data_IF_046495768340
#
_entry.id   IF_046495768340
#
_cell.length_a   1.000
_cell.length_b   1.000
_cell.length_c   1.000
_cell.angle_alpha   90.00
_cell.angle_beta   90.00
_cell.angle_gamma   90.00
#
_symmetry.space_group_name_H-M   'P 1'
#
loop_
_entity.id
_entity.type
_entity.pdbx_description
1 polymer ?
#
# COMPACT_ATOMS: atom_id res chain seq x y z
N UNK A 1 -24.50 -52.82 -91.42
CA UNK A 1 -23.85 -51.81 -92.18
C UNK A 1 -24.25 -50.51 -91.17
N UNK A 2 -23.24 -49.49 -92.47
CA UNK A 2 -23.52 -48.03 -91.39
C UNK A 2 -24.67 -46.89 -91.69
N UNK A 3 -24.86 -46.35 -91.02
CA UNK A 3 -25.24 -45.18 -90.34
C UNK A 3 -26.96 -44.47 -91.42
N UNK A 4 -27.61 -43.60 -90.57
CA UNK A 4 -28.10 -42.67 -90.64
C UNK A 4 -28.59 -41.85 -89.89
N UNK A 5 -28.46 -40.60 -88.77
CA UNK A 5 -29.08 -39.48 -88.99
C UNK A 5 -30.50 -39.50 -88.95
N UNK A 6 -31.56 -38.32 -87.59
CA UNK A 6 -30.55 -37.37 -87.76
C UNK A 6 -31.68 -36.61 -86.01
N UNK A 7 -31.76 -35.63 -85.38
CA UNK A 7 -31.87 -34.83 -85.70
C UNK A 7 -30.55 -33.62 -84.78
N UNK A 8 -31.14 -32.32 -84.14
CA UNK A 8 -30.51 -31.85 -82.99
C UNK A 8 -31.29 -29.91 -82.98
N UNK A 9 -30.47 -29.69 -81.56
CA UNK A 9 -31.19 -28.31 -80.63
C UNK A 9 -30.07 -28.21 -80.02
N UNK A 10 -28.84 -27.57 -79.55
CA UNK A 10 -28.80 -25.89 -79.28
C UNK A 10 -29.63 -25.58 -78.52
N UNK A 11 -28.78 -24.88 -77.51
CA UNK A 11 -27.85 -23.69 -77.67
C UNK A 11 -26.54 -23.22 -76.97
N UNK A 12 -25.93 -22.07 -77.79
CA UNK A 12 -24.68 -21.09 -76.63
C UNK A 12 -24.85 -20.62 -75.94
N UNK A 13 -24.06 -20.22 -74.98
CA UNK A 13 -23.81 -19.10 -74.55
C UNK A 13 -22.02 -19.15 -73.81
N UNK A 14 -21.41 -18.07 -73.15
CA UNK A 14 -20.30 -17.41 -73.01
C UNK A 14 -20.30 -16.64 -71.91
N UNK A 15 -19.47 -16.87 -70.52
CA UNK A 15 -18.84 -15.99 -69.51
C UNK A 15 -19.92 -14.76 -69.02
N UNK A 16 -19.95 -14.84 -67.94
CA UNK A 16 -19.57 -13.81 -66.76
C UNK A 16 -19.16 -14.20 -65.22
N UNK A 17 -18.17 -13.76 -65.00
CA UNK A 17 -17.78 -13.88 -63.50
C UNK A 17 -18.26 -12.66 -62.65
N UNK A 18 -18.72 -13.66 -61.24
CA UNK A 18 -19.09 -13.62 -60.05
C UNK A 18 -17.77 -13.11 -58.80
N UNK A 19 -17.55 -12.01 -58.33
CA UNK A 19 -16.76 -11.97 -57.69
C UNK A 19 -17.27 -12.25 -56.03
N UNK A 20 -17.36 -12.98 -55.14
CA UNK A 20 -18.28 -13.42 -53.63
C UNK A 20 -16.95 -12.91 -52.91
N UNK A 21 -17.09 -10.88 -52.25
CA UNK A 21 -16.68 -11.31 -51.47
C UNK A 21 -16.83 -11.83 -50.23
N UNK A 22 -16.22 -12.76 -49.59
CA UNK A 22 -16.25 -13.12 -48.20
C UNK A 22 -15.50 -12.64 -47.47
N UNK A 23 -16.51 -11.49 -46.82
CA UNK A 23 -15.77 -11.07 -45.63
C UNK A 23 -15.94 -11.88 -44.16
N UNK A 24 -14.92 -12.72 -44.05
CA UNK A 24 -14.45 -13.12 -42.64
C UNK A 24 -12.99 -12.49 -42.04
N UNK A 25 -13.62 -11.64 -40.84
CA UNK A 25 -12.60 -11.01 -40.55
C UNK A 25 -12.40 -11.55 -38.70
N UNK A 26 -11.30 -11.39 -37.72
CA UNK A 26 -11.99 -11.48 -36.55
C UNK A 26 -12.61 -12.75 -36.23
N UNK A 27 -12.02 -14.18 -36.41
CA UNK A 27 -11.25 -14.80 -35.28
C UNK A 27 -10.08 -14.63 -35.33
N UNK A 28 -9.53 -14.87 -34.09
CA UNK A 28 -7.94 -15.37 -34.03
C UNK A 28 -7.14 -15.95 -33.78
N UNK A 29 -7.94 -17.57 -35.24
CA UNK A 29 -7.80 -18.71 -34.60
C UNK A 29 -6.06 -19.03 -35.58
N UNK A 30 -5.17 -19.51 -34.95
CA UNK A 30 -4.16 -20.15 -35.69
C UNK A 30 -4.29 -21.10 -36.21
N UNK A 31 -4.66 -21.30 -37.54
CA UNK A 31 -4.78 -22.33 -38.55
C UNK A 31 -3.39 -23.12 -38.83
N UNK A 32 -3.26 -24.23 -38.08
CA UNK A 32 -2.13 -24.90 -38.12
C UNK A 32 -2.57 -26.32 -39.08
N UNK A 33 -2.59 -26.04 -40.15
CA UNK A 33 -2.30 -27.15 -41.07
C UNK A 33 -0.69 -28.29 -41.27
N UNK A 34 -1.36 -29.50 -40.47
CA UNK A 34 -0.38 -30.41 -40.50
C UNK A 34 -0.40 -32.14 -41.66
N UNK A 35 -0.60 -31.77 -42.57
CA UNK A 35 -0.81 -32.38 -43.65
C UNK A 35 0.32 -33.63 -43.77
N UNK A 36 0.64 -35.26 -43.53
CA UNK A 36 1.29 -35.99 -43.21
C UNK A 36 0.76 -37.35 -44.14
N UNK A 37 1.60 -38.08 -45.27
CA UNK A 37 1.15 -38.73 -45.94
C UNK A 37 2.01 -40.37 -45.86
N UNK A 38 1.84 -40.51 -44.46
CA UNK A 38 2.73 -41.82 -44.35
C UNK A 38 1.77 -43.15 -44.47
N UNK A 39 2.32 -44.12 -45.05
CA UNK A 39 1.89 -45.59 -45.34
C UNK A 39 1.72 -46.22 -44.56
N UNK A 40 2.22 -45.95 -43.58
CA UNK A 40 2.24 -46.67 -42.30
C UNK A 40 1.45 -46.86 -40.97
N UNK A 41 0.65 -48.06 -40.43
CA UNK A 41 -0.16 -47.86 -39.59
C UNK A 41 -0.49 -47.60 -38.49
N UNK A 42 0.96 -46.56 -38.01
CA UNK A 42 1.45 -46.73 -36.32
C UNK A 42 1.53 -45.23 -36.13
N UNK A 43 1.04 -44.00 -36.59
CA UNK A 43 1.25 -42.67 -36.85
C UNK A 43 0.91 -42.05 -35.27
N UNK A 44 1.33 -41.53 -34.83
CA UNK A 44 0.41 -41.37 -33.23
C UNK A 44 0.73 -39.69 -33.37
N UNK A 45 -0.43 -39.19 -33.95
CA UNK A 45 -0.48 -37.56 -34.14
C UNK A 45 -1.04 -37.22 -32.55
N UNK A 46 -0.25 -36.46 -31.90
CA UNK A 46 -0.93 -35.84 -30.51
C UNK A 46 -0.09 -34.82 -30.37
N UNK A 47 -1.15 -33.50 -30.95
CA UNK A 47 -1.64 -32.36 -30.39
C UNK A 47 -1.23 -31.71 -28.65
N UNK A 48 -0.37 -30.78 -28.78
CA UNK A 48 0.12 -30.53 -27.74
C UNK A 48 -0.03 -28.82 -27.84
N UNK A 49 -0.33 -28.57 -26.02
CA UNK A 49 -0.16 -26.77 -25.63
C UNK A 49 0.68 -26.77 -24.53
N UNK A 50 1.47 -25.86 -25.07
CA UNK A 50 2.62 -24.86 -23.76
C UNK A 50 1.36 -23.48 -23.68
N UNK A 51 1.38 -23.41 -22.07
CA UNK A 51 0.43 -22.57 -21.69
C UNK A 51 0.94 -22.55 -20.10
N UNK A 52 1.74 -21.49 -20.25
CA UNK A 52 2.00 -21.35 -18.34
C UNK A 52 1.36 -20.13 -17.79
N UNK A 53 0.85 -20.29 -16.73
CA UNK A 53 0.03 -18.89 -15.75
C UNK A 53 0.10 -18.82 -13.84
N UNK A 54 0.87 -17.61 -14.36
CA UNK A 54 0.75 -17.22 -13.05
C UNK A 54 -0.38 -16.85 -12.44
N UNK A 55 -1.20 -17.29 -10.96
CA UNK A 55 -2.11 -17.11 -10.32
C UNK A 55 -1.86 -16.82 -8.90
N UNK A 56 -2.33 -15.50 -8.36
CA UNK A 56 -2.14 -15.42 -7.48
C UNK A 56 -0.85 -14.04 -6.69
N UNK A 57 -0.29 -13.54 -8.00
CA UNK A 57 0.79 -12.63 -8.04
C UNK A 57 0.18 -11.20 -8.20
N UNK A 58 0.54 -10.55 -7.05
CA UNK A 58 0.32 -8.97 -7.37
C UNK A 58 1.62 -8.23 -7.49
N UNK A 59 1.53 -7.15 -7.85
CA UNK A 59 2.85 -6.00 -7.92
C UNK A 59 3.56 -5.97 -6.54
N UNK A 60 4.53 -6.19 -6.24
CA UNK A 60 5.06 -5.58 -5.06
C UNK A 60 5.69 -4.12 -5.20
N UNK A 61 4.34 -3.74 -4.78
CA UNK A 61 4.29 -1.93 -4.49
C UNK A 61 4.69 -1.21 -2.89
N UNK A 62 6.05 -1.10 -2.69
CA UNK A 62 5.97 -0.52 -0.91
C UNK A 62 6.31 0.66 -0.96
N UNK A 63 6.39 1.77 -0.15
CA UNK A 63 6.81 3.04 0.21
C UNK A 63 7.25 3.00 1.71
N UNK A 64 7.82 4.21 1.38
CA UNK A 64 8.27 4.47 3.35
C UNK A 64 9.44 3.25 4.00
N UNK A 65 9.43 2.52 3.25
CA UNK A 65 10.80 0.81 3.52
C UNK A 65 11.55 1.70 4.46
N UNK A 66 12.00 0.69 5.43
CA UNK A 66 13.22 0.64 6.34
C UNK A 66 13.86 -0.53 6.41
N UNK A 67 15.33 -0.40 7.06
CA UNK A 67 16.62 -1.50 7.02
C UNK A 67 15.72 -2.53 7.73
N UNK A 68 16.18 -3.66 6.72
CA UNK A 68 15.72 -4.93 7.48
C UNK A 68 14.48 -5.14 7.46
N UNK A 69 13.46 -4.49 6.47
CA UNK A 69 11.78 -4.60 6.40
C UNK A 69 11.78 -5.94 5.50
N UNK A 70 11.00 -7.17 5.24
CA UNK A 70 10.99 -8.30 4.91
C UNK A 70 9.45 -7.91 4.18
N UNK A 71 9.35 -8.16 2.89
CA UNK A 71 8.57 -8.18 2.58
C UNK A 71 8.11 -9.76 1.14
N UNK A 72 6.86 -10.20 2.16
CA UNK A 72 6.87 -11.46 1.46
C UNK A 72 5.49 -12.04 0.53
N UNK A 73 5.23 -12.32 -0.78
CA UNK A 73 4.69 -13.12 -1.59
C UNK A 73 4.45 -14.12 -1.60
N UNK A 74 3.28 -14.95 -1.71
CA UNK A 74 3.10 -16.44 -2.05
C UNK A 74 1.99 -16.21 -3.36
N UNK A 75 2.51 -17.18 -4.71
CA UNK A 75 1.52 -17.16 -5.56
C UNK A 75 1.86 -18.56 -6.43
N UNK A 76 1.08 -19.14 -7.09
CA UNK A 76 1.22 -20.38 -8.19
C UNK A 76 1.06 -20.07 -9.52
N UNK A 77 3.36 -20.98 -9.42
CA UNK A 77 2.94 -21.37 -11.29
C UNK A 77 2.13 -22.72 -11.56
N UNK A 78 1.20 -22.35 -13.03
CA UNK A 78 0.46 -23.17 -13.25
C UNK A 78 0.77 -23.75 -14.78
N UNK A 79 1.56 -24.79 -15.35
CA UNK A 79 1.21 -25.85 -16.36
C UNK A 79 -0.48 -25.71 -16.61
N UNK A 80 -0.86 -24.82 -17.83
CA UNK A 80 -2.57 -25.09 -18.04
C UNK A 80 -2.47 -26.03 -18.90
N UNK A 81 -1.66 -25.91 -20.02
CA UNK A 81 -1.24 -27.22 -20.91
C UNK A 81 -1.49 -28.32 -21.04
N UNK A 82 -0.80 -29.04 -21.94
CA UNK A 82 -0.75 -30.34 -22.27
C UNK A 82 0.40 -31.05 -22.64
N UNK A 83 1.91 -30.26 -22.20
CA UNK A 83 2.73 -31.27 -22.50
C UNK A 83 3.30 -30.44 -21.00
N UNK A 84 5.07 -31.44 -20.61
CA UNK A 84 5.63 -30.71 -20.10
C UNK A 84 6.53 -29.57 -20.78
N UNK A 85 6.42 -28.43 -20.20
CA UNK A 85 7.94 -27.33 -20.42
C UNK A 85 9.02 -27.15 -19.47
N UNK A 86 10.30 -27.15 -20.22
CA UNK A 86 11.09 -25.96 -19.27
C UNK A 86 10.86 -24.89 -19.03
N UNK A 87 11.61 -24.16 -17.88
CA UNK A 87 10.89 -22.62 -17.59
C UNK A 87 12.43 -21.82 -16.66
N UNK A 88 12.14 -21.02 -17.10
CA UNK A 88 13.38 -19.70 -15.92
C UNK A 88 12.67 -18.59 -15.17
N UNK A 89 13.03 -18.46 -14.30
CA UNK A 89 12.45 -17.06 -13.30
C UNK A 89 13.58 -16.00 -13.31
N UNK A 90 13.26 -15.13 -13.58
CA UNK A 90 14.27 -14.18 -13.33
C UNK A 90 13.92 -12.57 -12.90
N UNK A 91 14.51 -11.78 -12.51
CA UNK A 91 14.11 -9.98 -12.75
C UNK A 91 14.96 -9.70 -13.90
N UNK A 92 14.05 -8.83 -14.50
CA UNK A 92 14.74 -7.85 -15.55
C UNK A 92 13.85 -6.44 -15.16
N UNK A 93 14.21 -5.11 -16.26
CA UNK A 93 14.25 -3.97 -16.23
C UNK A 93 14.52 -3.52 -14.56
N UNK A 94 14.96 -4.02 -13.86
CA UNK A 94 15.82 -3.01 -12.49
C UNK A 94 16.46 -2.26 -12.52
N UNK A 95 15.93 -1.33 -11.96
CA UNK A 95 16.51 0.45 -12.24
C UNK A 95 16.17 1.11 -10.94
N UNK A 96 17.27 2.20 -10.25
CA UNK A 96 17.12 3.07 -9.33
C UNK A 96 17.92 2.60 -8.59
N UNK A 97 18.77 3.31 -7.83
CA UNK A 97 19.61 2.72 -6.61
C UNK A 97 19.26 2.19 -5.52
N UNK A 98 18.10 1.95 -5.44
CA UNK A 98 18.00 1.31 -4.03
C UNK A 98 18.05 0.06 -4.22
N UNK A 99 17.94 -0.80 -6.01
CA UNK A 99 17.92 -2.20 -6.23
C UNK A 99 19.15 -2.77 -5.57
N UNK A 100 20.58 -1.83 -5.79
CA UNK A 100 21.83 -2.09 -4.94
C UNK A 100 21.72 -3.17 -3.31
N UNK A 101 20.92 -2.89 -2.83
CA UNK A 101 20.65 -2.85 -1.83
C UNK A 101 19.44 -3.79 -1.50
N UNK A 102 18.62 -4.18 -2.22
CA UNK A 102 17.43 -5.13 -1.88
C UNK A 102 18.16 -6.81 -2.49
N UNK A 103 17.71 -7.38 -1.67
CA UNK A 103 18.17 -8.88 -1.31
C UNK A 103 16.88 -9.55 -1.66
N UNK A 104 16.47 -10.89 -2.51
CA UNK A 104 15.63 -11.62 -2.72
C UNK A 104 15.55 -13.33 -2.54
N UNK A 105 14.94 -13.38 -1.48
CA UNK A 105 14.86 -15.28 -1.41
C UNK A 105 13.64 -15.65 -2.06
N UNK A 106 14.03 -16.82 -2.79
CA UNK A 106 13.29 -17.71 -3.58
C UNK A 106 12.63 -18.60 -2.77
N UNK A 107 11.48 -19.54 -2.36
CA UNK A 107 11.41 -20.86 -2.40
C UNK A 107 10.49 -21.33 -3.22
N UNK A 108 10.54 -22.88 -3.96
CA UNK A 108 9.52 -23.54 -4.53
C UNK A 108 9.17 -24.73 -3.72
N UNK A 109 7.86 -25.36 -3.62
CA UNK A 109 7.40 -25.90 -2.34
C UNK A 109 7.81 -26.24 -1.21
N UNK A 110 8.35 -24.49 -0.72
CA UNK A 110 9.00 -24.28 0.23
C UNK A 110 10.17 -24.82 0.85
N UNK A 111 10.89 -25.36 -0.87
CA UNK A 111 12.42 -25.76 -0.66
C UNK A 111 13.31 -24.37 -0.99
N UNK A 112 14.22 -23.69 -0.24
CA UNK A 112 15.17 -22.33 -0.65
C UNK A 112 16.05 -22.86 -1.93
N UNK A 113 15.96 -22.27 -2.87
CA UNK A 113 16.13 -22.45 -4.67
C UNK A 113 17.17 -21.26 -4.73
N UNK A 114 16.88 -20.10 -4.13
CA UNK A 114 18.03 -19.13 -4.32
C UNK A 114 18.01 -17.86 -2.78
N UNK A 115 19.00 -17.26 -2.59
CA UNK A 115 19.43 -16.31 -1.58
C UNK A 115 20.28 -15.60 -1.82
N UNK A 116 20.06 -14.31 -2.14
CA UNK A 116 21.18 -13.22 -2.99
C UNK A 116 20.47 -12.08 -3.20
N UNK A 117 21.35 -11.17 -3.97
CA UNK A 117 21.06 -9.97 -4.33
C UNK A 117 20.11 -9.85 -5.78
N UNK A 118 18.69 -9.04 -5.39
CA UNK A 118 18.07 -9.03 -6.54
C UNK A 118 18.17 -9.26 -7.93
N UNK A 119 19.60 -8.38 -8.81
CA UNK A 119 19.76 -8.18 -9.53
C UNK A 119 20.14 -9.02 -10.08
N UNK A 120 20.55 -10.70 -9.44
CA UNK A 120 21.43 -11.65 -9.37
C UNK A 120 21.01 -12.96 -9.69
N UNK A 121 19.00 -12.64 -9.48
CA UNK A 121 17.98 -13.34 -9.42
C UNK A 121 17.89 -13.73 -11.18
N UNK A 122 17.95 -15.42 -10.70
CA UNK A 122 17.56 -16.54 -11.69
C UNK A 122 17.56 -17.60 -11.39
N UNK A 123 16.46 -18.79 -11.53
CA UNK A 123 16.51 -19.88 -11.64
C UNK A 123 15.87 -20.74 -12.85
N UNK A 124 15.91 -21.75 -12.79
CA UNK A 124 15.59 -22.58 -13.73
C UNK A 124 14.96 -23.87 -13.98
N UNK A 125 14.02 -24.92 -14.03
CA UNK A 125 13.95 -25.90 -13.94
C UNK A 125 12.37 -26.24 -14.74
N UNK A 126 12.06 -27.30 -14.94
CA UNK A 126 10.43 -27.85 -15.51
C UNK A 126 9.04 -28.08 -15.03
N UNK A 127 8.19 -27.57 -15.50
CA UNK A 127 7.11 -28.03 -14.91
C UNK A 127 6.03 -28.84 -16.46
N UNK A 128 5.94 -29.84 -15.47
CA UNK A 128 4.78 -30.77 -15.71
C UNK A 128 3.59 -30.99 -16.33
N UNK A 129 2.54 -31.35 -17.36
CA UNK A 129 1.57 -31.08 -17.86
C UNK A 129 0.20 -31.64 -16.63
N UNK A 130 -0.74 -29.94 -16.92
CA UNK A 130 -1.14 -30.04 -15.52
C UNK A 130 -1.06 -30.05 -14.27
N UNK A 131 0.28 -29.50 -14.20
CA UNK A 131 1.26 -29.46 -12.58
C UNK A 131 0.72 -27.64 -11.92
N UNK A 132 0.96 -27.64 -11.07
CA UNK A 132 1.34 -26.07 -10.34
C UNK A 132 2.34 -26.25 -9.40
N UNK A 133 3.28 -25.28 -9.51
CA UNK A 133 4.13 -25.04 -8.10
C UNK A 133 3.67 -24.24 -7.29
N UNK A 134 4.26 -23.93 -6.33
CA UNK A 134 3.89 -23.00 -5.18
C UNK A 134 5.34 -22.13 -4.79
N UNK A 135 5.26 -20.68 -4.75
CA UNK A 135 5.79 -19.89 -4.80
C UNK A 135 6.10 -19.01 -3.82
N UNK A 136 6.95 -18.45 -3.36
CA UNK A 136 7.43 -17.72 -2.17
C UNK A 136 8.16 -17.07 -2.70
N UNK A 137 8.37 -16.01 -2.53
CA UNK A 137 9.42 -14.90 -2.84
C UNK A 137 9.05 -13.52 -1.70
N UNK A 138 10.31 -13.30 -1.29
CA UNK A 138 10.39 -12.41 -0.11
C UNK A 138 12.14 -12.11 -0.17
N UNK A 139 11.23 -10.24 -0.30
CA UNK A 139 12.25 -9.18 -0.37
C UNK A 139 12.74 -8.88 0.85
N UNK A 140 13.93 -8.32 1.28
CA UNK A 140 14.17 -7.51 2.45
C UNK A 140 15.39 -6.61 1.52
N UNK A 141 15.13 -5.42 2.52
CA UNK A 141 15.83 -4.04 2.64
C UNK A 141 17.42 -4.69 3.56
N UNK A 142 18.39 -4.29 2.52
CA UNK A 142 19.74 -4.39 3.40
C UNK A 142 20.18 -3.04 3.47
N UNK A 143 20.76 -3.22 4.47
CA UNK A 143 21.92 -1.49 5.13
C UNK A 143 22.60 -0.87 4.42
N UNK A 144 22.12 0.19 4.31
CA UNK A 144 23.41 1.41 3.99
C UNK A 144 22.76 2.64 4.08
N UNK A 145 23.38 4.06 3.64
CA UNK A 145 22.47 5.35 3.10
C UNK A 145 21.82 5.17 1.88
N UNK A 146 20.06 5.45 1.84
CA UNK A 146 19.61 5.47 0.67
C UNK A 146 18.74 6.94 0.26
N UNK A 147 19.21 7.01 -1.11
CA UNK A 147 18.07 7.88 -1.12
C UNK A 147 16.98 6.76 -2.55
N UNK A 148 15.91 7.45 -2.95
CA UNK A 148 15.36 7.28 -4.17
C UNK A 148 14.42 5.43 -4.28
N UNK A 149 14.41 4.79 -5.05
CA UNK A 149 13.72 3.76 -5.35
C UNK A 149 14.39 2.90 -6.32
N UNK A 150 13.83 1.56 -5.88
CA UNK A 150 13.66 0.28 -7.19
C UNK A 150 12.42 -0.06 -7.78
N UNK A 151 12.88 0.29 -9.08
CA UNK A 151 11.73 -0.63 -10.06
C UNK A 151 12.36 -2.32 -10.39
N UNK A 152 11.42 -3.19 -10.79
CA UNK A 152 12.21 -4.37 -11.26
C UNK A 152 10.90 -5.07 -11.97
N UNK A 153 10.64 -6.16 -12.76
CA UNK A 153 9.42 -6.83 -12.88
C UNK A 153 10.26 -8.21 -12.78
N UNK A 154 8.93 -9.36 -12.54
CA UNK A 154 9.56 -10.55 -12.13
C UNK A 154 9.20 -11.67 -13.75
N UNK A 155 9.76 -11.83 -14.52
CA UNK A 155 9.78 -12.39 -15.50
C UNK A 155 10.24 -13.95 -15.38
N UNK A 156 9.10 -14.62 -15.66
CA UNK A 156 8.91 -16.21 -16.13
C UNK A 156 8.73 -16.20 -17.65
N UNK A 157 10.16 -17.29 -18.03
CA UNK A 157 9.88 -17.63 -19.33
C UNK A 157 9.45 -19.12 -19.59
N UNK A 158 8.86 -20.21 -20.49
CA UNK A 158 8.95 -21.50 -20.64
C UNK A 158 9.13 -21.62 -21.73
N UNK A 159 9.36 -23.10 -22.10
CA UNK A 159 9.60 -23.40 -23.33
C UNK A 159 9.56 -24.99 -23.88
N UNK A 160 9.79 -25.37 -25.03
CA UNK A 160 9.21 -26.71 -25.06
C UNK A 160 10.20 -27.48 -24.94
N UNK A 161 10.65 -28.67 -23.85
CA UNK A 161 11.30 -29.22 -23.18
C UNK A 161 11.89 -30.22 -24.27
N UNK A 162 13.64 -30.34 -23.82
CA UNK A 162 14.40 -30.87 -24.29
C UNK A 162 14.83 -29.42 -25.77
N UNK A 163 14.20 -28.13 -25.81
CA UNK A 163 14.61 -26.97 -26.74
C UNK A 163 15.53 -26.61 -26.13
N UNK A 164 16.66 -25.42 -26.65
CA UNK A 164 16.70 -24.33 -25.92
C UNK A 164 16.21 -22.91 -25.50
N UNK A 165 16.63 -22.48 -24.60
CA UNK A 165 16.06 -21.76 -23.96
C UNK A 165 15.17 -20.63 -24.82
N UNK A 166 13.58 -20.46 -24.98
CA UNK A 166 12.52 -19.78 -25.66
C UNK A 166 12.76 -20.31 -27.09
N UNK A 167 13.11 -21.61 -27.39
CA UNK A 167 12.85 -22.50 -28.66
C UNK A 167 11.87 -23.56 -28.50
N UNK A 168 11.32 -23.34 -29.53
CA UNK A 168 9.84 -24.44 -29.93
C UNK A 168 8.78 -23.76 -29.85
N UNK A 169 8.09 -24.21 -29.02
CA UNK A 169 6.78 -23.78 -27.99
C UNK A 169 6.89 -22.57 -27.58
N UNK A 170 6.86 -21.42 -27.12
CA UNK A 170 7.28 -20.98 -25.88
C UNK A 170 6.10 -19.94 -25.17
N UNK A 171 6.64 -19.41 -24.45
CA UNK A 171 4.86 -18.54 -23.14
C UNK A 171 5.96 -17.87 -21.83
N UNK A 172 5.30 -16.71 -21.92
CA UNK A 172 5.63 -15.85 -21.00
C UNK A 172 5.15 -15.36 -20.46
N UNK A 173 5.42 -15.16 -18.73
CA UNK A 173 4.21 -13.93 -17.65
C UNK A 173 5.44 -13.56 -17.04
N UNK A 174 4.84 -12.16 -16.57
CA UNK A 174 5.21 -10.99 -15.72
C UNK A 174 4.77 -10.58 -14.55
N UNK A 175 5.37 -10.11 -13.56
CA UNK A 175 4.58 -9.78 -12.40
C UNK A 175 5.51 -8.28 -12.23
N UNK A 176 4.43 -7.67 -12.88
CA UNK A 176 5.18 -6.02 -13.44
C UNK A 176 4.64 -4.63 -12.66
N UNK A 177 4.96 -3.90 -13.04
CA UNK A 177 4.90 -2.59 -11.97
C UNK A 177 5.75 -2.71 -10.30
N UNK A 178 6.43 -3.56 -9.67
CA UNK A 178 7.11 -3.56 -8.65
C UNK A 178 8.17 -2.48 -8.63
N UNK A 179 7.30 -1.81 -7.61
CA UNK A 179 7.82 -0.33 -7.11
C UNK A 179 8.21 -0.15 -5.61
N UNK A 180 9.23 -0.31 -4.91
CA UNK A 180 10.12 -0.51 -3.59
C UNK A 180 10.44 1.46 -3.52
N UNK A 181 9.84 2.18 -2.83
CA UNK A 181 9.85 3.38 -2.63
C UNK A 181 10.44 3.30 -1.20
N UNK A 182 11.81 3.79 -1.03
CA UNK A 182 12.49 4.47 0.20
C UNK A 182 11.94 6.18 -0.17
N UNK A 183 11.23 6.77 0.84
CA UNK A 183 11.13 8.11 0.78
C UNK A 183 11.17 8.62 2.39
N UNK A 184 12.76 9.09 2.25
CA UNK A 184 13.06 9.65 3.97
C UNK A 184 11.93 11.13 4.07
N UNK A 185 10.78 10.57 4.44
CA UNK A 185 9.80 11.62 5.23
C UNK A 185 10.55 11.18 6.25
N UNK A 186 11.65 11.73 7.43
CA UNK A 186 12.28 11.41 8.77
C UNK A 186 11.61 10.99 9.23
N UNK A 187 11.81 9.60 9.66
CA UNK A 187 10.82 8.97 10.47
C UNK A 187 10.64 9.52 11.83
N UNK A 188 9.16 10.07 11.02
CA UNK A 188 8.90 11.61 12.82
C UNK A 188 8.41 10.72 13.79
N UNK A 189 9.82 11.64 14.55
CA UNK A 189 10.07 11.17 15.96
C UNK A 189 9.15 11.99 17.13
N UNK A 190 8.41 12.69 16.73
CA UNK A 190 7.32 13.80 17.65
C UNK A 190 6.41 13.77 16.34
N UNK A 191 5.55 13.29 16.24
CA UNK A 191 4.10 14.20 15.83
C UNK A 191 3.23 14.95 16.75
N UNK A 192 2.40 15.72 16.09
CA UNK A 192 1.12 16.54 16.43
C UNK A 192 -0.08 15.41 16.37
N UNK A 193 -0.78 15.12 17.72
CA UNK A 193 -1.14 13.48 17.45
C UNK A 193 -2.71 13.93 17.81
N UNK A 194 -3.03 14.96 18.84
CA UNK A 194 -4.34 15.40 18.94
C UNK A 194 -4.59 16.78 19.24
N UNK A 195 -5.54 17.47 18.84
CA UNK A 195 -5.89 19.16 18.26
C UNK A 195 -7.16 19.33 18.95
N UNK A 196 -7.34 20.41 19.55
CA UNK A 196 -8.79 20.77 19.95
C UNK A 196 -8.71 22.24 20.12
N UNK A 197 -8.98 22.54 18.59
CA UNK A 197 -8.74 23.73 17.83
C UNK A 197 -10.11 24.80 17.90
N UNK A 198 -11.15 24.32 18.81
CA UNK A 198 -11.89 25.01 18.85
C UNK A 198 -12.75 25.50 20.63
N UNK A 199 -11.61 24.77 21.58
CA UNK A 199 -11.68 25.23 23.01
C UNK A 199 -12.77 24.15 23.47
N UNK A 200 -13.36 24.41 24.38
CA UNK A 200 -14.16 23.09 25.53
C UNK A 200 -15.99 23.89 25.79
N UNK A 201 -16.65 23.48 26.42
CA UNK A 201 -17.99 23.97 26.94
C UNK A 201 -17.54 25.08 27.74
N UNK A 202 -16.12 25.31 28.50
CA UNK A 202 -15.91 25.80 29.44
C UNK A 202 -15.55 26.98 28.86
N UNK A 203 -14.60 27.19 27.94
CA UNK A 203 -13.94 28.28 27.44
C UNK A 203 -13.90 27.84 26.04
N UNK A 204 -14.02 28.70 24.67
CA UNK A 204 -13.78 28.76 23.67
C UNK A 204 -12.08 29.33 23.68
N UNK A 205 -11.37 29.23 24.41
CA UNK A 205 -10.14 29.34 24.55
C UNK A 205 -9.34 28.45 25.64
N UNK A 206 -10.04 27.43 25.80
CA UNK A 206 -10.07 25.93 26.24
C UNK A 206 -8.93 25.23 25.08
N UNK A 207 -8.31 25.87 24.47
CA UNK A 207 -7.17 25.31 23.46
C UNK A 207 -6.26 24.47 23.59
N UNK A 208 -5.59 23.57 22.93
CA UNK A 208 -4.95 22.54 22.78
C UNK A 208 -4.34 22.23 21.89
N UNK A 209 -3.09 21.80 22.21
CA UNK A 209 -2.31 21.23 21.04
C UNK A 209 -1.78 19.82 21.99
N UNK A 210 -1.46 18.67 21.26
CA UNK A 210 -0.98 17.49 22.24
C UNK A 210 0.39 17.04 20.88
N UNK A 211 1.44 16.49 21.53
CA UNK A 211 2.42 15.95 20.97
C UNK A 211 2.52 14.59 21.59
N UNK A 212 2.98 13.43 20.30
CA UNK A 212 3.26 12.05 21.12
C UNK A 212 4.83 11.65 20.17
N UNK A 213 5.67 11.08 21.20
CA UNK A 213 6.69 10.60 20.74
C UNK A 213 6.27 9.00 20.03
N UNK A 214 6.90 8.79 18.62
CA UNK A 214 6.84 7.61 18.35
C UNK A 214 8.21 6.73 18.06
N UNK A 215 8.97 7.07 19.53
CA UNK A 215 10.03 6.61 19.00
C UNK A 215 10.78 5.93 21.08
N UNK A 216 11.03 4.57 20.97
CA UNK A 216 11.94 3.63 22.27
C UNK A 216 12.44 4.61 23.22
N UNK A 217 12.99 5.71 22.53
CA UNK A 217 13.59 6.35 23.52
C UNK A 217 13.05 8.06 23.90
N UNK A 218 12.96 8.81 25.08
CA UNK A 218 12.83 9.63 25.76
C UNK A 218 13.65 10.73 24.89
N UNK A 219 12.94 12.00 24.39
CA UNK A 219 13.19 13.18 23.22
C UNK A 219 12.96 14.40 24.06
N UNK A 220 13.98 15.17 24.10
CA UNK A 220 13.91 16.89 24.78
C UNK A 220 13.11 17.67 23.32
N UNK A 221 12.27 18.02 23.94
CA UNK A 221 11.54 19.02 23.28
C UNK A 221 11.58 20.34 23.58
N UNK A 222 12.77 20.70 24.50
CA UNK A 222 12.89 22.06 24.68
C UNK A 222 13.53 23.04 23.53
N UNK A 223 13.06 24.02 23.73
CA UNK A 223 13.08 25.16 22.58
C UNK A 223 12.56 24.71 21.14
N UNK A 224 11.29 23.68 20.95
CA UNK A 224 11.12 23.53 19.97
C UNK A 224 9.55 24.28 19.66
N UNK A 225 9.78 24.78 18.29
CA UNK A 225 7.91 25.30 18.02
C UNK A 225 7.06 24.86 17.35
N UNK A 226 5.96 25.58 17.43
CA UNK A 226 4.81 24.94 16.82
C UNK A 226 4.13 26.61 16.14
N UNK A 227 4.54 26.76 14.53
CA UNK A 227 4.14 27.41 13.75
C UNK A 227 2.27 28.06 13.53
N UNK A 228 2.03 28.81 13.70
CA UNK A 228 0.27 29.38 13.55
C UNK A 228 -0.32 28.59 14.36
N UNK A 229 0.37 27.90 15.78
CA UNK A 229 -0.39 27.89 17.34
C UNK A 229 -0.59 28.97 18.07
N UNK A 230 -0.83 30.66 17.42
CA UNK A 230 -0.92 31.15 18.35
C UNK A 230 -1.46 32.44 17.29
N UNK A 231 -2.47 33.78 18.08
CA UNK A 231 -3.19 34.60 17.36
C UNK A 231 -2.62 35.31 15.81
N UNK A 232 -3.12 35.43 15.07
CA UNK A 232 -2.87 36.32 13.66
C UNK A 232 -1.65 35.00 13.37
N UNK A 233 -1.15 33.67 13.25
CA UNK A 233 -0.12 33.07 12.78
C UNK A 233 1.04 32.73 13.59
N UNK A 234 1.01 33.25 14.54
CA UNK A 234 3.18 33.77 15.41
C UNK A 234 2.90 31.98 15.98
N UNK A 235 4.32 31.81 15.88
CA UNK A 235 4.84 30.10 16.92
C UNK A 235 4.91 30.58 18.15
N UNK A 236 4.28 29.60 18.98
CA UNK A 236 4.32 28.86 20.24
C UNK A 236 6.00 28.04 20.17
N UNK A 237 6.65 28.82 21.31
CA UNK A 237 7.78 27.84 21.63
C UNK A 237 7.47 27.28 22.99
N UNK A 238 7.93 25.96 22.77
CA UNK A 238 8.34 24.79 24.16
C UNK A 238 9.56 25.56 25.31
N UNK A 239 8.87 25.37 26.24
CA UNK A 239 10.26 26.07 27.53
C UNK A 239 11.60 25.07 27.26
N UNK A 240 12.85 25.62 27.79
CA UNK A 240 13.76 24.43 27.84
C UNK A 240 14.05 23.31 28.80
N UNK A 241 13.98 22.72 28.56
CA UNK A 241 14.21 20.99 29.92
C UNK A 241 12.73 20.49 29.78
N UNK A 242 11.43 20.84 28.94
CA UNK A 242 10.62 19.89 28.05
C UNK A 242 10.83 18.74 27.50
N UNK A 243 10.18 17.54 27.49
CA UNK A 243 10.86 16.32 27.30
C UNK A 243 9.53 15.46 27.16
N UNK A 244 9.52 14.61 26.04
CA UNK A 244 8.57 13.35 26.19
C UNK A 244 9.48 11.98 26.26
N UNK A 245 8.89 11.15 27.16
CA UNK A 245 8.87 9.64 27.40
C UNK A 245 8.98 9.04 26.08
N UNK A 246 9.20 7.78 25.93
CA UNK A 246 9.42 6.45 25.01
C UNK A 246 7.81 6.44 24.84
N UNK A 247 7.45 6.73 23.36
CA UNK A 247 5.84 6.17 23.39
C UNK A 247 4.90 7.21 24.12
N UNK A 248 5.27 8.31 24.72
CA UNK A 248 4.83 9.04 25.48
C UNK A 248 4.21 9.74 24.97
N UNK A 249 3.33 11.05 25.72
CA UNK A 249 2.32 12.11 25.24
C UNK A 249 2.86 13.78 25.68
N UNK A 250 2.65 14.57 25.71
CA UNK A 250 2.70 15.68 26.25
C UNK A 250 1.81 17.00 25.43
N UNK A 251 0.96 17.38 26.40
CA UNK A 251 -0.11 18.26 26.10
C UNK A 251 -0.16 19.60 26.50
N UNK A 252 -0.04 20.63 25.56
CA UNK A 252 0.11 21.86 25.93
C UNK A 252 -1.49 22.55 25.81
N UNK A 253 -1.67 23.55 26.70
CA UNK A 253 -3.21 23.81 27.21
C UNK A 253 -2.93 25.03 26.93
N UNK A 254 -3.99 26.19 26.79
CA UNK A 254 -4.29 28.07 27.44
C UNK A 254 -4.60 27.78 28.82
N UNK A 255 -4.47 26.94 29.39
CA UNK A 255 -5.48 26.44 31.11
C UNK A 255 -4.87 25.18 31.13
N UNK A 256 -4.56 25.56 32.73
CA UNK A 256 -4.65 24.19 33.28
C UNK A 256 -5.66 23.39 33.74
N UNK A 257 -5.70 22.02 34.23
CA UNK A 257 -7.34 21.86 34.71
C UNK A 257 -8.00 21.95 36.19
N UNK A 258 -6.85 22.80 36.68
CA UNK A 258 -7.65 23.23 38.21
C UNK A 258 -7.69 25.50 37.60
N UNK A 259 -7.99 25.26 36.14
CA UNK A 259 -8.97 26.55 35.70
C UNK A 259 -10.13 26.53 35.67
N UNK A 260 -10.84 27.29 36.37
CA UNK A 260 -12.58 27.50 35.91
C UNK A 260 -13.01 28.15 34.34
N UNK A 261 -11.76 28.06 33.82
CA UNK A 261 -12.26 27.98 32.01
C UNK A 261 -11.84 26.83 31.34
N UNK A 262 -11.28 25.89 31.98
CA UNK A 262 -10.80 24.72 31.32
C UNK A 262 -11.97 23.64 31.54
N UNK A 263 -12.04 22.44 30.63
CA UNK A 263 -12.83 21.11 31.08
C UNK A 263 -12.03 19.99 31.29
N UNK A 264 -10.57 20.08 30.95
CA UNK A 264 -10.18 19.30 31.50
C UNK A 264 -10.08 18.83 32.93
N UNK A 265 -9.69 17.25 32.71
CA UNK A 265 -9.28 16.16 34.18
C UNK A 265 -8.44 15.81 33.93
N UNK A 266 -7.51 16.19 33.10
CA UNK A 266 -6.06 15.12 33.30
C UNK A 266 -4.93 16.13 32.97
N UNK A 267 -3.67 16.31 34.13
CA UNK A 267 -2.23 17.03 34.17
C UNK A 267 -1.78 17.51 32.99
N UNK A 268 -1.69 18.84 32.94
CA UNK A 268 -1.32 19.54 31.46
C UNK A 268 0.12 20.18 31.97
N UNK A 269 0.89 19.52 30.83
CA UNK A 269 2.23 19.40 30.74
C UNK A 269 3.31 20.80 30.63
N UNK A 270 2.43 21.42 29.71
CA UNK A 270 2.59 22.96 29.65
C UNK A 270 1.75 23.80 29.15
N UNK A 271 1.06 24.56 30.45
CA UNK A 271 0.17 25.82 30.34
C UNK A 271 0.49 26.98 29.57
N UNK A 272 -0.11 27.17 28.80
CA UNK A 272 0.51 28.50 27.54
C UNK A 272 -0.58 29.04 26.87
N UNK A 273 -1.00 30.04 28.41
CA UNK A 273 -1.87 31.10 27.59
C UNK A 273 -1.76 31.54 26.52
N UNK A 274 -1.36 31.65 25.49
CA UNK A 274 -0.75 32.51 24.18
C UNK A 274 -1.39 31.40 23.60
N UNK A 275 -1.61 30.22 23.51
CA UNK A 275 -2.41 29.62 22.32
C UNK A 275 -3.45 30.04 21.95
N UNK A 276 -4.01 30.21 20.49
CA UNK A 276 -5.23 30.68 20.22
C UNK A 276 -4.97 30.21 18.66
N UNK A 277 -6.05 29.35 18.32
CA UNK A 277 -6.26 28.00 17.22
C UNK A 277 -7.33 29.17 16.55
N UNK A 278 -7.34 29.55 14.75
CA UNK A 278 -8.31 29.85 14.38
C UNK A 278 -9.37 28.55 13.94
N UNK A 279 -10.22 28.37 14.01
CA UNK A 279 -11.58 27.47 13.79
C UNK A 279 -11.47 27.65 12.12
N UNK A 280 -11.24 28.64 11.53
CA UNK A 280 -11.40 28.42 9.99
C UNK A 280 -9.98 29.28 9.64
N UNK A 281 -9.31 28.88 8.58
CA UNK A 281 -8.04 29.21 8.02
C UNK A 281 -6.93 29.75 8.98
N UNK A 282 -6.91 28.95 9.93
CA UNK A 282 -5.74 29.26 10.70
C UNK A 282 -4.07 29.35 10.03
N UNK A 283 -3.92 28.36 9.45
CA UNK A 283 -2.48 28.16 8.34
C UNK A 283 -2.54 26.66 9.27
N UNK A 284 -1.42 25.88 8.35
CA UNK A 284 -0.93 24.97 9.02
C UNK A 284 -0.32 24.98 10.27
N UNK A 285 -0.69 24.29 11.61
CA UNK A 285 0.31 24.16 12.35
C UNK A 285 1.75 23.50 11.92
N UNK A 286 3.01 23.83 12.25
CA UNK A 286 4.31 23.53 11.49
C UNK A 286 5.49 22.87 12.76
N UNK A 287 5.35 21.66 13.11
CA UNK A 287 6.05 21.54 14.71
C UNK A 287 7.01 21.77 13.76
N UNK A 288 8.43 21.78 14.57
CA UNK A 288 9.72 22.47 14.48
C UNK A 288 10.71 22.08 15.80
N UNK A 289 11.96 21.35 15.27
CA UNK A 289 12.96 20.83 16.50
C UNK A 289 13.29 22.35 16.57
N UNK A 290 14.90 22.51 17.56
CA UNK A 290 15.63 23.26 17.92
C UNK A 290 16.25 23.56 17.03
N UNK A 291 16.39 22.86 15.68
CA UNK A 291 17.26 23.27 14.64
C UNK A 291 16.68 23.60 13.26
N UNK A 292 15.52 24.46 13.59
CA UNK A 292 14.35 24.71 12.64
C UNK A 292 13.94 23.55 11.53
N UNK A 293 14.72 22.22 11.62
CA UNK A 293 13.96 21.32 10.73
C UNK A 293 12.25 21.20 11.36
N UNK A 294 11.45 20.62 10.05
CA UNK A 294 10.35 20.49 10.33
C UNK A 294 9.97 19.05 11.15
N UNK A 295 9.47 18.67 11.73
CA UNK A 295 9.10 17.07 12.56
C UNK A 295 7.91 17.23 11.93
N UNK A 296 6.68 17.92 11.95
CA UNK A 296 5.61 17.32 11.55
C UNK A 296 4.68 18.49 10.57
N UNK A 297 3.76 18.36 10.32
CA UNK A 297 2.62 19.45 9.31
C UNK A 297 1.36 18.97 9.52
N UNK A 298 0.49 19.79 10.14
CA UNK A 298 -1.00 19.35 10.16
C UNK A 298 -1.75 20.65 9.11
N UNK A 299 -2.81 19.55 8.83
CA UNK A 299 -4.11 21.05 8.42
C UNK A 299 -5.05 21.50 8.84
N UNK A 300 -4.25 23.25 8.84
CA UNK A 300 -5.53 23.92 9.55
C UNK A 300 -5.69 25.22 8.95
N UNK A 301 -5.61 25.27 7.90
CA UNK A 301 -6.72 26.06 6.96
C UNK A 301 -7.82 25.94 6.97
N UNK A 302 -8.14 24.45 6.51
CA UNK A 302 -9.11 23.98 6.73
C UNK A 302 -9.26 22.64 7.85
N UNK A 303 -9.73 22.60 8.69
CA UNK A 303 -9.57 21.46 9.91
C UNK A 303 -10.53 20.23 9.28
N UNK A 304 -9.31 18.98 9.20
CA UNK A 304 -10.07 18.05 8.17
C UNK A 304 -11.42 17.20 9.42
N UNK A 305 -10.55 17.39 10.54
CA UNK A 305 -11.91 16.75 11.97
C UNK A 305 -11.96 17.73 13.08
N UNK A 306 -13.09 17.03 14.10
CA UNK A 306 -13.68 17.48 14.86
C UNK A 306 -14.84 18.50 14.72
N UNK A 307 -15.09 18.74 15.62
CA UNK A 307 -16.69 19.31 15.86
C UNK A 307 -16.45 20.41 16.86
N UNK A 308 -17.12 21.40 16.01
CA UNK A 308 -17.28 23.17 16.87
C UNK A 308 -19.04 23.24 17.14
N UNK A 309 -19.66 22.01 17.64
CA UNK A 309 -21.09 22.10 17.78
C UNK A 309 -21.57 21.96 19.02
N UNK A 310 -22.87 21.74 19.34
CA UNK A 310 -22.97 21.43 21.05
C UNK A 310 -22.23 20.95 21.68
N UNK A 311 -21.51 19.74 20.90
CA UNK A 311 -20.83 18.73 21.58
C UNK A 311 -19.04 19.77 20.85
N UNK A 312 -18.20 19.31 21.91
CA UNK A 312 -16.86 19.79 21.96
C UNK A 312 -15.98 18.48 21.37
N UNK A 313 -15.59 18.42 20.21
CA UNK A 313 -14.50 17.07 20.01
C UNK A 313 -13.66 17.54 19.36
N UNK A 314 -12.28 16.76 19.69
CA UNK A 314 -10.99 16.72 19.17
C UNK A 314 -10.73 15.96 17.74
N UNK A 315 -10.03 16.63 17.01
CA UNK A 315 -9.25 15.94 15.66
C UNK A 315 -7.97 14.95 16.31
N UNK A 316 -8.10 13.74 16.14
CA UNK A 316 -6.93 12.89 16.23
C UNK A 316 -6.38 12.25 15.54
N UNK A 317 -4.81 11.90 15.40
CA UNK A 317 -4.29 10.76 14.55
C UNK A 317 -4.77 9.73 14.63
N UNK A 318 -4.63 9.16 12.96
CA UNK A 318 -4.75 7.41 13.44
C UNK A 318 -3.40 6.72 13.90
N UNK A 319 -3.86 5.17 14.78
CA UNK A 319 -3.01 4.80 15.17
C UNK A 319 -1.60 4.43 13.77
N UNK A 320 -2.16 4.38 12.94
CA UNK A 320 -1.62 4.73 11.73
C UNK A 320 -1.26 5.75 10.90
N UNK A 321 -0.39 6.25 11.70
CA UNK A 321 -0.76 8.16 11.95
C UNK A 321 0.08 8.55 10.41
N UNK A 322 0.64 8.09 9.26
CA UNK A 322 0.98 8.54 8.31
C UNK A 322 1.62 10.29 8.20
N UNK A 323 1.58 10.88 7.09
CA UNK A 323 1.26 12.05 7.13
C UNK A 323 0.17 13.14 7.86
N UNK A 324 0.63 14.16 8.14
CA UNK A 324 -0.70 15.22 8.82
C UNK A 324 -1.10 16.13 7.75
N UNK A 325 -0.57 16.46 6.63
CA UNK A 325 -1.26 16.92 5.20
C UNK A 325 -2.29 16.15 4.58
N UNK A 326 -2.86 14.72 4.83
CA UNK A 326 -3.40 14.30 4.36
C UNK A 326 -4.65 13.52 5.40
N UNK A 327 -5.78 13.99 4.79
CA UNK A 327 -7.20 13.96 5.22
C UNK A 327 -7.36 12.39 6.25
N UNK A 328 -7.19 11.27 4.79
CA UNK A 328 -6.96 9.83 5.34
C UNK A 328 -6.55 9.38 6.70
N UNK A 329 -5.83 10.01 7.56
CA UNK A 329 -4.33 9.91 8.40
C UNK A 329 -5.47 10.45 9.64
N UNK A 330 -6.57 11.16 9.79
CA UNK A 330 -7.45 11.76 10.85
C UNK A 330 -8.74 11.41 11.14
N UNK A 331 -9.17 11.40 12.13
CA UNK A 331 -10.81 10.98 12.47
C UNK A 331 -11.30 12.66 13.52
N UNK A 332 -12.14 12.70 13.99
CA UNK A 332 -12.84 13.01 15.25
C UNK A 332 -13.38 12.15 16.42
N UNK A 333 -12.94 12.75 17.24
CA UNK A 333 -13.00 11.86 18.70
C UNK A 333 -14.74 11.96 18.92
N UNK A 334 -15.27 11.05 18.01
CA UNK A 334 -16.83 10.61 18.67
C UNK A 334 -17.04 9.42 19.52
N UNK A 335 -16.54 8.72 20.20
CA UNK A 335 -16.64 7.09 20.69
C UNK A 335 -16.89 7.67 22.63
N UNK A 336 -17.72 6.26 22.55
CA UNK A 336 -17.82 6.66 24.43
C UNK A 336 -16.42 6.78 25.28
N UNK A 337 -15.35 6.67 24.73
CA UNK A 337 -14.45 6.72 25.18
C UNK A 337 -13.66 8.41 25.56
N UNK A 338 -14.04 9.08 24.44
CA UNK A 338 -13.45 10.03 24.20
C UNK A 338 -14.40 11.11 25.31
N UNK A 339 -15.19 11.12 25.66
CA UNK A 339 -16.38 11.67 26.45
C UNK A 339 -16.25 11.02 27.96
N UNK A 340 -15.19 10.44 28.40
CA UNK A 340 -15.06 9.68 29.47
C UNK A 340 -14.26 11.08 30.68
N UNK A 341 -15.34 10.99 32.10
CA UNK A 341 -14.83 11.65 33.15
C UNK A 341 -13.29 11.36 33.52
N UNK A 342 -12.47 10.51 32.97
CA UNK A 342 -11.22 10.59 33.15
C UNK A 342 -10.47 11.18 32.31
N UNK A 343 -10.86 12.03 31.17
CA UNK A 343 -10.41 13.53 30.03
C UNK A 343 -11.04 14.64 30.74
N UNK A 344 -12.14 14.60 30.82
CA UNK A 344 -13.53 15.58 31.37
C UNK A 344 -13.99 15.83 32.77
N UNK A 345 -13.99 17.02 33.25
CA UNK A 345 -14.88 17.09 34.39
C UNK A 345 -16.19 17.49 33.93
N UNK A 346 -16.44 17.82 32.64
CA UNK A 346 -18.08 17.80 32.03
C UNK A 346 -17.52 16.96 30.84
N UNK A 347 -17.80 15.47 31.21
CA UNK A 347 -18.15 14.68 30.13
C UNK A 347 -19.15 14.72 29.60
N UNK A 348 -19.55 13.84 28.26
CA UNK A 348 -20.99 13.92 27.59
C UNK A 348 -20.84 15.23 26.77
N UNK A 349 -20.47 16.30 26.46
CA UNK A 349 -20.33 17.27 26.26
C UNK A 349 -18.94 17.78 25.29
N UNK A 350 -17.81 17.19 26.12
CA UNK A 350 -16.54 17.63 25.57
C UNK A 350 -15.53 15.86 25.65
N UNK A 351 -14.83 16.06 24.40
CA UNK A 351 -14.91 14.61 23.52
C UNK A 351 -12.98 14.71 23.13
N UNK A 352 -12.41 13.86 23.72
CA UNK A 352 -11.21 13.78 23.39
C UNK A 352 -10.12 12.64 24.01
N UNK A 353 -8.35 12.47 23.79
CA UNK A 353 -8.12 11.70 24.30
C UNK A 353 -6.66 12.10 25.49
N UNK A 354 -6.60 13.49 25.47
CA UNK A 354 -5.78 14.12 26.26
C UNK A 354 -4.70 13.49 27.32
N UNK A 355 -3.85 13.34 26.77
CA UNK A 355 -2.35 12.12 28.00
C UNK A 355 -2.46 10.85 27.37
N UNK A 356 -2.98 10.06 26.29
CA UNK A 356 -3.09 9.25 26.10
C UNK A 356 -3.42 8.33 24.86
N UNK A 357 -3.85 7.10 24.79
CA UNK A 357 -3.97 6.85 23.52
C UNK A 357 -4.99 7.25 22.68
N UNK A 358 -4.80 7.43 21.26
CA UNK A 358 -6.49 8.10 20.25
C UNK A 358 -7.13 7.23 20.17
N UNK A 359 -9.20 7.33 19.80
CA UNK A 359 -10.01 6.78 19.47
C UNK A 359 -10.12 5.41 18.44
N UNK A 360 -9.59 5.50 17.89
CA UNK A 360 -9.40 4.39 17.08
C UNK A 360 -8.42 3.01 17.43
N UNK A 361 -7.76 3.30 18.32
CA UNK A 361 -6.78 2.22 18.99
C UNK A 361 -7.92 1.33 19.41
N UNK A 362 -9.03 1.37 20.63
CA UNK A 362 -10.02 1.10 21.25
C UNK A 362 -10.40 -0.31 20.31
N UNK A 363 -10.72 -0.95 19.49
CA UNK A 363 -11.27 -1.83 18.51
C UNK A 363 -12.67 -2.32 19.33
N UNK A 364 -13.55 -2.50 19.10
CA UNK A 364 -15.08 -2.56 20.52
C UNK A 364 -15.38 -3.85 20.58
N UNK A 365 -14.66 -4.33 21.59
CA UNK A 365 -15.19 -5.70 22.20
C UNK A 365 -15.65 -5.50 23.04
N UNK A 366 -17.45 -5.43 22.97
CA UNK A 366 -18.04 -5.32 24.03
C UNK A 366 -18.32 -7.32 23.91
N UNK A 367 -17.37 -7.64 25.23
CA UNK A 367 -18.00 -9.22 25.22
C UNK A 367 -19.17 -9.24 25.85
N UNK A 368 -19.81 -9.06 25.22
CA UNK A 368 -21.43 -9.86 26.22
C UNK A 368 -21.45 -10.15 26.73
N UNK A 369 -21.58 -10.04 28.54
CA UNK A 369 -21.61 -10.91 29.98
C UNK A 369 -22.00 -12.18 29.49
N UNK A 370 -21.54 -13.22 29.89
CA UNK A 370 -21.66 -14.66 30.14
C UNK A 370 -23.43 -14.74 30.84
N UNK A 371 -23.91 -15.00 29.51
CA UNK A 371 -25.43 -15.27 30.26
C UNK A 371 -25.91 -16.25 30.99
N UNK A 372 -25.60 -16.28 32.51
CA UNK A 372 -25.95 -16.94 33.48
C UNK A 372 -27.47 -17.28 34.14
N UNK A 373 -27.83 -17.96 32.85
CA UNK A 373 -29.00 -19.02 33.24
C UNK A 373 -28.82 -19.94 34.22
N UNK A 374 -29.31 -19.76 35.43
CA UNK A 374 -29.88 -20.85 36.51
C UNK A 374 -30.73 -20.52 37.38
#
# INVERSE_FOLDING_TARGET
MTQKRRFMKVDFCKISVVVLFILFALSSDAQAFFEDSEKTKKNLFKAGMLDMKIDGADPFVQRNVVEGDEFFQEFYLKNKGTIDFDYKIFTENVSGDLCGQLNIKAKAEGEEIFDGKLEDFSYSDNLKAKKNINWNLELKVGDGDWEEKCKFDVYFNAWQKNFSFKQGWNDAEEISGNEVVFIDEPKKKVIINEVMWMGSTASSSDEWIELRNLSDEKIDIGGWEIENARSSGNSLKIPGGKSIDSNGYFLISNYSDESANSALAVEVDEVNSSISLSNFGNGNLVLKNEKENIEDEVMGVEWFFGENGNNKKSMERNNEYGNGLEEKNWHTCEREICASGYFWDNPEENFGTPGEKNSDIFKIRIEKPPNTRR
#
